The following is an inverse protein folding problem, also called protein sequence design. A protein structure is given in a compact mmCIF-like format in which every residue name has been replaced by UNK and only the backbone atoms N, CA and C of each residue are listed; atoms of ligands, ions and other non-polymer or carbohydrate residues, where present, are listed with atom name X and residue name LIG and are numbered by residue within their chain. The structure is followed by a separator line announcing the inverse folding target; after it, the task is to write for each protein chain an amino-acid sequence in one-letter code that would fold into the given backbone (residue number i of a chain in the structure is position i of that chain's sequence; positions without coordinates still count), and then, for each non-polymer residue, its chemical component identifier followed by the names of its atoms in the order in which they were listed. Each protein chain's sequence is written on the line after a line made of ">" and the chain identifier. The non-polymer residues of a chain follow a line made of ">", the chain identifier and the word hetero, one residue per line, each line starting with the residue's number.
data_IF_758730671403
#
_entry.id   IF_758730671403
#
_cell.length_a   1.000
_cell.length_b   1.000
_cell.length_c   1.000
_cell.angle_alpha   90.00
_cell.angle_beta   90.00
_cell.angle_gamma   90.00
#
_symmetry.space_group_name_H-M   'P 1'
#
loop_
_entity.id
_entity.type
_entity.pdbx_description
1 polymer ?
#
# COMPACT_ATOMS: atom_id res chain seq x y z
N UNK A 1 -42.48 30.03 -36.82
CA UNK A 1 -42.60 29.67 -35.12
C UNK A 1 -42.18 28.41 -35.21
N UNK A 2 -41.41 28.48 -34.01
CA UNK A 2 -40.77 26.76 -33.31
C UNK A 2 -39.11 26.20 -33.84
N UNK A 3 -38.24 27.21 -33.91
CA UNK A 3 -37.15 26.84 -33.37
C UNK A 3 -36.58 26.79 -32.17
N UNK A 4 -36.60 26.69 -30.88
CA UNK A 4 -36.11 26.69 -30.20
C UNK A 4 -36.23 25.53 -28.56
N UNK A 5 -35.52 24.70 -28.67
CA UNK A 5 -35.41 24.30 -27.42
C UNK A 5 -34.82 22.74 -28.05
N UNK A 6 -34.04 22.95 -28.92
CA UNK A 6 -32.36 21.74 -28.69
C UNK A 6 -31.02 22.36 -28.37
N UNK A 7 -30.65 23.26 -27.68
CA UNK A 7 -29.78 23.95 -27.42
C UNK A 7 -29.16 23.68 -25.69
N UNK A 8 -30.61 22.75 -25.10
CA UNK A 8 -30.42 23.11 -23.15
C UNK A 8 -30.35 21.48 -23.06
N UNK A 9 -30.31 20.80 -23.79
CA UNK A 9 -30.04 19.50 -23.02
C UNK A 9 -29.09 18.84 -23.15
N UNK A 10 -28.26 19.47 -23.92
CA UNK A 10 -26.17 19.43 -24.73
C UNK A 10 -25.70 19.68 -23.81
N UNK A 11 -25.66 20.48 -22.56
CA UNK A 11 -24.69 21.15 -21.77
C UNK A 11 -24.66 20.60 -20.77
N UNK A 12 -25.59 19.63 -20.35
CA UNK A 12 -26.01 18.95 -19.17
C UNK A 12 -25.20 17.86 -19.10
N UNK A 13 -24.50 16.85 -20.35
CA UNK A 13 -24.39 15.89 -20.83
C UNK A 13 -22.60 15.82 -20.94
N UNK A 14 -22.10 17.38 -21.14
CA UNK A 14 -20.63 17.24 -20.83
C UNK A 14 -19.74 17.60 -19.73
N UNK A 15 -20.98 17.74 -18.95
CA UNK A 15 -20.40 18.54 -16.83
C UNK A 15 -20.14 16.97 -16.32
N UNK A 16 -20.54 16.06 -16.91
CA UNK A 16 -20.78 14.50 -16.07
C UNK A 16 -19.18 13.80 -16.47
N UNK A 17 -18.47 13.59 -17.52
CA UNK A 17 -17.32 12.69 -17.93
C UNK A 17 -16.35 13.21 -17.46
N UNK A 18 -16.08 14.65 -16.95
CA UNK A 18 -14.49 15.50 -16.50
C UNK A 18 -14.23 15.03 -15.55
N UNK A 19 -15.35 14.90 -14.48
CA UNK A 19 -15.04 15.18 -12.88
C UNK A 19 -14.61 13.55 -12.32
N UNK A 20 -15.17 12.59 -12.79
CA UNK A 20 -15.39 11.18 -12.74
C UNK A 20 -13.68 10.32 -12.18
N UNK A 21 -12.49 10.97 -13.22
CA UNK A 21 -11.25 10.41 -12.71
C UNK A 21 -10.50 11.26 -11.97
N UNK A 22 -10.75 12.60 -11.74
CA UNK A 22 -9.79 12.99 -10.71
C UNK A 22 -10.13 12.80 -9.13
N UNK A 23 -11.71 11.99 -8.65
CA UNK A 23 -12.19 12.17 -7.70
C UNK A 23 -11.73 10.67 -7.01
N UNK A 24 -10.99 9.64 -8.26
CA UNK A 24 -10.99 7.94 -7.38
C UNK A 24 -9.81 8.31 -6.12
N UNK A 25 -9.02 9.25 -6.02
CA UNK A 25 -8.19 8.93 -4.92
C UNK A 25 -7.97 9.73 -3.69
N UNK A 26 -9.29 10.45 -3.66
CA UNK A 26 -9.39 11.51 -2.55
C UNK A 26 -10.55 11.87 -2.23
N UNK A 27 -11.71 11.21 -2.84
CA UNK A 27 -13.10 11.02 -3.02
C UNK A 27 -13.62 12.04 -3.05
N UNK A 28 -14.95 12.71 -2.77
CA UNK A 28 -15.45 13.50 -3.55
C UNK A 28 -15.29 15.06 -3.00
N UNK A 29 -15.34 16.05 -3.15
CA UNK A 29 -15.47 17.38 -3.01
C UNK A 29 -15.98 17.52 -1.41
N UNK A 30 -17.40 16.61 -1.35
CA UNK A 30 -18.19 17.00 -0.30
C UNK A 30 -17.89 16.05 0.75
N UNK A 31 -16.87 14.76 0.64
CA UNK A 31 -16.23 13.54 1.52
C UNK A 31 -15.09 14.33 1.76
N UNK A 32 -14.40 15.39 1.23
CA UNK A 32 -13.09 15.78 1.65
C UNK A 32 -13.03 16.78 2.48
N UNK A 33 -14.42 17.93 2.50
CA UNK A 33 -14.74 18.97 3.35
C UNK A 33 -15.43 18.24 4.52
N UNK A 34 -15.92 17.15 4.44
CA UNK A 34 -16.35 16.58 6.04
C UNK A 34 -14.95 15.90 6.74
N UNK A 35 -13.96 15.09 5.88
CA UNK A 35 -13.01 14.54 6.51
C UNK A 35 -11.89 15.52 6.79
N UNK A 36 -11.95 16.76 6.54
CA UNK A 36 -11.57 18.01 7.03
C UNK A 36 -11.89 18.79 7.93
N UNK A 37 -13.04 18.52 8.32
CA UNK A 37 -13.71 19.57 9.22
C UNK A 37 -13.53 18.34 10.13
N UNK A 38 -13.46 16.79 10.09
CA UNK A 38 -13.34 16.01 11.61
C UNK A 38 -11.82 16.06 11.80
N UNK A 39 -10.66 16.36 11.31
CA UNK A 39 -9.45 16.35 11.06
C UNK A 39 -9.39 17.39 12.03
N UNK A 40 -10.04 18.30 12.24
CA UNK A 40 -9.78 19.89 13.00
C UNK A 40 -10.13 18.99 14.20
N UNK A 41 -10.65 18.35 14.70
CA UNK A 41 -11.12 17.85 16.20
C UNK A 41 -10.02 17.02 16.18
N UNK A 42 -9.06 16.57 15.75
CA UNK A 42 -8.31 15.57 16.23
C UNK A 42 -6.82 16.15 16.86
N UNK A 43 -6.19 15.63 18.36
CA UNK A 43 -5.19 16.33 18.49
C UNK A 43 -3.82 16.28 17.35
N UNK A 44 -3.10 17.42 17.76
CA UNK A 44 -1.73 17.75 17.21
C UNK A 44 -1.10 16.75 17.19
N UNK A 45 -0.12 15.37 16.90
CA UNK A 45 1.04 14.90 17.23
C UNK A 45 2.22 16.04 17.10
N UNK A 46 2.52 15.83 18.36
CA UNK A 46 3.82 16.74 18.48
C UNK A 46 5.16 15.61 18.04
N UNK A 47 5.55 15.76 16.65
CA UNK A 47 6.94 15.10 15.84
C UNK A 47 7.66 15.93 15.63
N UNK A 48 8.93 15.11 15.68
CA UNK A 48 9.78 15.99 15.09
C UNK A 48 10.17 15.09 13.66
N UNK A 49 10.20 16.15 12.71
CA UNK A 49 10.07 15.27 11.21
C UNK A 49 11.36 15.79 10.01
N UNK A 50 12.09 14.36 9.67
CA UNK A 50 13.55 14.47 9.18
C UNK A 50 13.84 13.65 7.56
N UNK A 51 13.90 13.98 6.77
CA UNK A 51 14.77 12.93 6.02
C UNK A 51 15.98 12.74 6.26
N UNK A 52 15.95 11.12 6.25
CA UNK A 52 17.39 10.54 6.44
C UNK A 52 18.43 11.02 5.29
N UNK A 53 18.37 11.26 3.79
CA UNK A 53 19.56 11.68 2.83
C UNK A 53 20.52 10.22 2.90
N UNK A 54 19.56 9.36 2.58
CA UNK A 54 20.20 7.79 2.50
C UNK A 54 21.22 8.29 1.19
N UNK A 55 22.50 7.47 1.44
CA UNK A 55 23.33 7.54 0.08
C UNK A 55 23.16 6.40 -0.37
N UNK A 56 23.52 5.68 -1.77
CA UNK A 56 23.46 4.71 -2.23
C UNK A 56 24.88 4.60 -3.20
N UNK A 57 26.16 4.28 -2.90
CA UNK A 57 27.17 4.17 -4.12
C UNK A 57 26.71 3.64 -5.66
N UNK A 58 27.04 4.58 -6.50
CA UNK A 58 26.60 4.52 -7.46
C UNK A 58 25.10 4.55 -7.71
N UNK A 59 24.17 4.86 -7.38
CA UNK A 59 22.71 5.02 -7.57
C UNK A 59 22.39 6.73 -6.64
N UNK A 60 21.36 6.90 -7.71
CA UNK A 60 20.15 7.85 -7.00
C UNK A 60 18.73 7.09 -6.56
N UNK A 61 18.93 6.96 -5.53
CA UNK A 61 17.35 6.40 -5.20
C UNK A 61 16.09 7.20 -5.72
N UNK A 62 15.32 6.26 -5.92
CA UNK A 62 14.18 6.45 -6.59
C UNK A 62 12.95 6.57 -5.78
N UNK A 63 11.56 6.47 -6.06
CA UNK A 63 10.48 6.63 -5.38
C UNK A 63 10.99 4.96 -4.17
N UNK A 64 10.64 5.60 -3.01
CA UNK A 64 10.64 4.52 -1.57
C UNK A 64 9.22 3.87 -1.15
N UNK A 65 9.25 3.08 -2.00
CA UNK A 65 7.67 2.77 -2.42
C UNK A 65 7.73 1.59 -0.51
N UNK A 66 8.03 1.00 -0.24
CA UNK A 66 8.39 0.06 1.00
C UNK A 66 9.49 0.35 1.52
N UNK A 67 9.00 0.45 3.16
CA UNK A 67 10.28 0.46 4.37
C UNK A 67 10.17 -0.19 5.26
N UNK A 68 11.30 -0.68 6.20
CA UNK A 68 10.92 -1.88 7.22
C UNK A 68 11.93 -1.81 7.80
N UNK A 69 11.90 -2.14 8.90
CA UNK A 69 13.19 -2.14 10.21
C UNK A 69 13.36 -3.96 10.22
N UNK A 70 14.48 -4.33 10.75
CA UNK A 70 14.69 -5.55 11.53
C UNK A 70 14.40 -5.54 13.34
N UNK A 71 15.13 -6.38 13.51
CA UNK A 71 15.19 -6.48 15.23
C UNK A 71 16.77 -5.70 15.65
N UNK A 72 17.85 -5.73 14.35
CA UNK A 72 18.92 -4.64 15.11
C UNK A 72 18.35 -3.30 14.79
N UNK A 73 17.60 -2.51 13.89
CA UNK A 73 17.58 -1.72 13.53
C UNK A 73 17.80 -1.12 12.39
N UNK A 74 18.22 -2.21 11.84
CA UNK A 74 18.37 -2.26 10.02
C UNK A 74 17.37 -1.59 9.64
N UNK A 75 17.36 -0.50 8.61
CA UNK A 75 16.32 -0.34 7.63
C UNK A 75 16.48 -0.80 6.32
N UNK A 76 15.59 -1.70 6.07
CA UNK A 76 15.36 -1.98 4.33
C UNK A 76 14.07 -0.60 3.67
N UNK A 77 15.18 -0.66 2.66
CA UNK A 77 14.21 0.30 1.50
C UNK A 77 13.83 -0.56 0.01
N UNK A 78 12.20 -0.49 -0.49
CA UNK A 78 12.58 -1.06 -1.52
C UNK A 78 12.28 0.10 -2.68
N UNK A 79 12.88 0.33 -3.17
CA UNK A 79 12.78 1.32 -4.08
C UNK A 79 12.54 1.14 -5.63
N UNK A 80 12.01 2.02 -6.23
CA UNK A 80 11.75 2.12 -8.01
C UNK A 80 12.86 2.84 -8.63
N UNK A 81 14.46 2.03 -8.06
CA UNK A 81 15.32 2.91 -8.46
C UNK A 81 16.10 2.27 -9.63
N UNK A 82 16.27 3.20 -11.17
CA UNK A 82 16.69 2.39 -12.33
C UNK A 82 17.15 3.76 -12.93
N UNK A 83 18.62 3.64 -13.32
CA UNK A 83 19.24 4.81 -13.80
C UNK A 83 19.25 4.96 -15.26
N UNK A 84 17.74 4.32 -16.03
CA UNK A 84 17.17 4.25 -17.41
C UNK A 84 15.89 4.78 -17.01
N UNK A 85 15.52 5.04 -16.13
CA UNK A 85 13.82 5.29 -16.26
C UNK A 85 12.68 3.84 -15.40
N UNK A 86 11.73 4.71 -15.08
CA UNK A 86 11.07 3.71 -14.63
C UNK A 86 10.23 2.55 -16.04
N UNK A 87 10.19 1.00 -15.95
CA UNK A 87 10.08 0.09 -17.06
C UNK A 87 9.40 -1.05 -16.40
N UNK A 88 8.00 -1.13 -16.64
CA UNK A 88 7.46 -2.51 -16.34
C UNK A 88 7.72 -3.39 -16.78
N UNK A 89 8.19 -4.81 -16.04
CA UNK A 89 8.43 -6.27 -16.24
C UNK A 89 10.02 -6.34 -17.08
N UNK A 90 11.00 -4.58 -16.16
CA UNK A 90 12.14 -4.51 -16.09
C UNK A 90 12.97 -4.60 -15.01
N UNK A 91 14.00 -4.82 -14.85
CA UNK A 91 14.72 -5.09 -13.49
C UNK A 91 15.16 -3.32 -12.40
N UNK A 92 13.87 -2.59 -12.73
CA UNK A 92 13.85 -1.59 -11.99
C UNK A 92 13.42 -0.69 -11.26
N UNK A 93 13.31 -1.96 -10.56
CA UNK A 93 13.18 -2.21 -8.70
C UNK A 93 14.49 -2.57 -8.28
N UNK A 94 14.70 -2.20 -6.89
CA UNK A 94 16.21 -2.65 -5.73
C UNK A 94 16.15 -2.61 -4.08
N UNK A 95 16.33 -3.93 -3.50
CA UNK A 95 15.97 -4.11 -2.47
C UNK A 95 17.54 -2.99 -1.41
N UNK A 96 17.60 -2.05 -0.86
CA UNK A 96 18.32 -1.79 -0.10
C UNK A 96 18.05 -1.65 1.14
N UNK A 97 19.74 -2.25 2.05
CA UNK A 97 19.68 -2.13 3.46
C UNK A 97 20.66 -1.31 3.84
N UNK A 98 20.23 -0.43 4.74
CA UNK A 98 21.23 0.36 5.73
C UNK A 98 21.21 0.05 7.45
N UNK A 99 22.17 0.33 7.85
CA UNK A 99 21.94 0.24 9.60
C UNK A 99 21.57 0.79 10.16
N UNK A 100 21.45 0.95 11.24
CA UNK A 100 20.65 1.95 12.40
C UNK A 100 21.02 3.67 12.38
N UNK A 101 21.99 4.05 11.50
CA UNK A 101 22.71 5.19 11.60
C UNK A 101 22.57 6.17 9.98
N UNK A 102 21.90 4.95 9.40
CA UNK A 102 21.37 5.08 7.58
C UNK A 102 22.37 4.82 6.61
N UNK A 103 23.87 4.47 7.49
CA UNK A 103 24.56 4.23 6.51
C UNK A 103 24.60 2.95 5.62
N UNK A 104 24.32 3.09 3.94
CA UNK A 104 24.51 2.08 3.06
C UNK A 104 25.52 0.38 3.80
N UNK A 105 24.01 -0.57 3.40
CA UNK A 105 25.32 -2.07 3.84
C UNK A 105 25.50 -2.74 2.90
N UNK A 106 23.77 -2.88 2.09
CA UNK A 106 24.06 -3.85 0.66
C UNK A 106 22.70 -3.89 0.28
N UNK A 107 23.29 -4.24 -0.97
CA UNK A 107 21.82 -4.34 -1.76
C UNK A 107 21.55 -5.41 -1.86
N UNK A 108 20.51 -6.49 -1.91
CA UNK A 108 19.94 -7.60 -1.48
C UNK A 108 19.54 -7.97 -2.79
N UNK A 109 20.09 -9.29 -3.10
CA UNK A 109 19.79 -10.66 -4.08
C UNK A 109 19.33 -9.13 -5.70
N UNK A 110 20.51 -8.58 -6.27
CA UNK A 110 20.68 -7.99 -7.17
C UNK A 110 20.31 -9.08 -8.31
N UNK A 111 19.87 -8.12 -9.21
CA UNK A 111 19.48 -8.94 -10.83
C UNK A 111 18.08 -9.76 -10.41
N UNK A 112 17.56 -9.63 -8.84
CA UNK A 112 16.39 -10.75 -8.92
C UNK A 112 15.30 -10.35 -9.77
N UNK A 113 14.92 -11.37 -10.36
CA UNK A 113 13.80 -11.81 -11.33
C UNK A 113 12.24 -10.76 -11.17
N UNK A 114 12.37 -11.09 -9.72
CA UNK A 114 10.75 -10.73 -9.33
C UNK A 114 11.48 -9.25 -8.71
N UNK A 115 12.09 -8.25 -9.02
CA UNK A 115 11.88 -7.04 -8.48
C UNK A 115 11.99 -6.11 -10.30
N UNK A 116 10.82 -5.75 -10.48
CA UNK A 116 10.24 -4.94 -11.68
C UNK A 116 9.57 -4.06 -11.20
N UNK A 117 8.89 -3.79 -10.46
CA UNK A 117 8.26 -2.61 -9.83
C UNK A 117 7.93 -2.82 -8.16
N UNK A 118 8.47 -1.97 -7.15
CA UNK A 118 8.38 -2.28 -5.97
C UNK A 118 7.52 -1.62 -5.90
N UNK A 119 6.64 -2.40 -4.68
CA UNK A 119 5.90 -1.96 -3.68
C UNK A 119 5.73 -2.10 -2.06
N UNK A 120 6.20 -3.02 -1.81
CA UNK A 120 6.32 -2.81 0.19
C UNK A 120 7.57 -4.06 0.47
N UNK A 121 8.23 -3.69 1.62
CA UNK A 121 8.75 -4.46 2.22
C UNK A 121 8.51 -4.40 3.45
N UNK A 122 8.20 -6.12 4.28
CA UNK A 122 8.43 -6.23 5.38
C UNK A 122 8.82 -6.97 6.36
N UNK A 123 9.20 -6.67 7.36
CA UNK A 123 10.25 -8.16 8.25
C UNK A 123 9.99 -8.61 9.16
N UNK A 124 10.08 -10.13 8.86
CA UNK A 124 8.68 -10.76 9.96
C UNK A 124 9.67 -11.22 11.60
N UNK A 125 9.10 -11.64 12.18
CA UNK A 125 9.60 -11.93 13.69
C UNK A 125 10.83 -12.38 13.82
N UNK A 126 11.30 -13.18 12.54
CA UNK A 126 12.49 -13.89 12.39
C UNK A 126 13.64 -13.16 12.05
N UNK A 127 13.45 -11.94 11.56
CA UNK A 127 14.35 -10.89 11.12
C UNK A 127 14.47 -11.39 9.61
N UNK A 128 12.96 -12.04 8.89
CA UNK A 128 13.07 -12.22 6.93
C UNK A 128 12.86 -11.25 6.66
N UNK A 129 13.27 -11.06 5.54
CA UNK A 129 12.67 -9.89 4.54
C UNK A 129 11.56 -10.61 3.71
N UNK A 130 10.48 -9.94 3.66
CA UNK A 130 10.02 -10.06 2.42
C UNK A 130 9.69 -9.03 1.26
N UNK A 131 9.49 -9.30 0.16
CA UNK A 131 9.52 -7.87 -0.85
C UNK A 131 8.82 -8.52 -1.49
N UNK A 132 7.68 -7.65 -1.96
CA UNK A 132 5.88 -7.45 -2.82
C UNK A 132 6.53 -6.88 -3.95
N UNK A 133 6.44 -6.98 -5.41
CA UNK A 133 6.36 -6.66 -6.38
C UNK A 133 5.40 -6.61 -7.54
N UNK A 134 4.67 -5.54 -6.86
CA UNK A 134 3.09 -5.24 -8.21
C UNK A 134 3.90 -5.74 -9.58
N UNK A 135 4.96 -5.58 -9.81
CA UNK A 135 5.05 -5.86 -11.69
C UNK A 135 5.64 -6.95 -12.15
N UNK A 136 5.89 -7.79 -11.20
CA UNK A 136 6.04 -9.32 -11.26
C UNK A 136 5.05 -10.14 -11.06
N UNK A 137 4.22 -9.33 -9.93
CA UNK A 137 3.23 -10.30 -9.54
C UNK A 137 3.60 -11.15 -8.32
N UNK A 138 4.62 -11.20 -7.64
CA UNK A 138 5.53 -12.15 -6.84
C UNK A 138 6.16 -11.30 -5.68
N UNK A 139 6.04 -12.51 -4.55
CA UNK A 139 6.13 -12.01 -3.24
C UNK A 139 7.14 -13.18 -2.48
N UNK A 140 8.94 -12.39 -2.07
CA UNK A 140 9.74 -13.39 -2.19
C UNK A 140 10.02 -12.84 -0.58
N UNK A 141 10.30 -14.45 -0.11
CA UNK A 141 10.95 -13.92 1.62
C UNK A 141 12.43 -14.44 1.42
N UNK A 142 13.29 -13.81 2.02
CA UNK A 142 14.64 -13.73 2.50
C UNK A 142 14.97 -14.11 3.45
N UNK A 143 15.91 -15.00 4.22
CA UNK A 143 16.21 -15.57 5.29
C UNK A 143 17.20 -13.67 5.78
N UNK A 144 17.58 -13.79 7.26
CA UNK A 144 18.51 -12.96 7.54
C UNK A 144 19.78 -13.16 6.90
N UNK A 145 20.44 -14.02 6.22
CA UNK A 145 21.49 -14.12 5.48
C UNK A 145 20.94 -13.39 3.85
N UNK A 146 19.95 -13.31 3.53
CA UNK A 146 19.47 -13.32 1.96
C UNK A 146 19.73 -13.93 1.62
N UNK A 147 19.26 -14.75 1.76
CA UNK A 147 18.81 -16.21 0.60
C UNK A 147 17.57 -16.63 0.64
N UNK A 148 17.21 -16.52 -0.80
CA UNK A 148 15.73 -16.59 -0.78
C UNK A 148 15.16 -18.23 -0.49
N UNK A 149 14.37 -18.11 0.48
CA UNK A 149 13.23 -19.31 1.16
C UNK A 149 12.23 -19.41 0.91
N UNK A 150 11.36 -19.16 0.10
CA UNK A 150 10.05 -18.68 0.10
C UNK A 150 9.53 -17.70 -1.37
N UNK A 151 9.00 -18.07 -2.36
CA UNK A 151 8.47 -17.86 -3.33
C UNK A 151 6.58 -17.78 -3.41
N UNK A 152 6.27 -17.24 -3.65
CA UNK A 152 4.72 -16.49 -3.66
C UNK A 152 4.45 -15.92 -5.19
N UNK A 153 3.01 -16.37 -5.57
CA UNK A 153 2.72 -15.80 -6.71
C UNK A 153 4.00 -16.32 -7.95
N UNK A 154 3.09 -15.50 -9.15
CA UNK A 154 4.29 -16.44 -10.33
C UNK A 154 3.61 -15.11 -11.48
N UNK A 155 4.17 -14.89 -12.12
CA UNK A 155 3.71 -14.24 -13.58
C UNK A 155 3.56 -15.50 -14.77
N UNK A 156 1.93 -15.33 -14.74
CA UNK A 156 1.53 -16.47 -15.34
C UNK A 156 2.67 -16.34 -17.18
N UNK A 157 2.69 -17.75 -17.34
CA UNK A 157 3.86 -17.96 -18.98
C UNK A 157 2.47 -18.37 -19.67
N UNK A 158 1.34 -18.35 -19.18
CA UNK A 158 0.46 -19.24 -19.96
C UNK A 158 0.10 -18.89 -21.30
N UNK A 159 -0.29 -19.63 -22.21
CA UNK A 159 -1.41 -18.89 -23.38
C UNK A 159 -2.89 -18.15 -22.67
N UNK A 160 -3.41 -19.14 -21.53
CA UNK A 160 -4.79 -18.62 -20.81
C UNK A 160 -4.36 -17.22 -20.53
N UNK A 161 -3.49 -16.47 -19.86
CA UNK A 161 -3.45 -15.17 -19.42
C UNK A 161 -3.10 -14.21 -20.91
N UNK A 162 -2.56 -14.74 -21.72
CA UNK A 162 -2.46 -13.82 -22.86
C UNK A 162 -4.05 -13.64 -23.37
N UNK A 163 -4.86 -14.65 -23.79
CA UNK A 163 -5.97 -14.51 -23.67
C UNK A 163 -7.21 -13.76 -23.41
N UNK A 164 -7.02 -14.18 -22.20
CA UNK A 164 -7.53 -12.83 -20.89
C UNK A 164 -7.18 -11.50 -20.83
N UNK A 165 -6.21 -11.35 -21.22
CA UNK A 165 -5.59 -9.89 -21.89
C UNK A 165 -6.06 -9.56 -23.04
N UNK A 166 -5.93 -10.42 -24.00
CA UNK A 166 -6.42 -10.27 -25.73
C UNK A 166 -7.98 -9.84 -25.36
N UNK A 167 -8.88 -10.47 -24.46
CA UNK A 167 -10.14 -10.33 -24.47
C UNK A 167 -10.10 -8.96 -23.93
N UNK A 168 -9.61 -8.97 -22.53
CA UNK A 168 -9.35 -7.13 -21.69
C UNK A 168 -9.37 -6.02 -23.08
N UNK A 169 -8.45 -6.39 -24.28
CA UNK A 169 -7.92 -5.58 -25.12
C UNK A 169 -9.46 -5.49 -26.30
N UNK A 170 -9.82 -6.71 -26.37
CA UNK A 170 -11.36 -6.34 -27.22
C UNK A 170 -12.10 -5.08 -26.42
N UNK A 171 -12.38 -5.56 -25.01
CA UNK A 171 -13.00 -4.44 -24.44
C UNK A 171 -12.38 -3.17 -24.37
N UNK A 172 -11.44 -2.70 -24.38
CA UNK A 172 -10.64 -1.29 -24.61
C UNK A 172 -11.40 -0.02 -25.16
N UNK A 173 -12.79 -0.68 -26.01
CA UNK A 173 -13.42 0.74 -26.70
C UNK A 173 -14.35 1.20 -26.10
N UNK A 174 -14.53 2.32 -25.61
CA UNK A 174 -15.31 3.24 -24.57
C UNK A 174 -16.96 3.37 -24.92
N UNK A 175 -17.41 2.01 -25.74
CA UNK A 175 -18.49 1.64 -25.99
C UNK A 175 -19.40 0.66 -25.29
N UNK A 176 -18.74 0.05 -24.47
CA UNK A 176 -19.00 -1.09 -24.23
C UNK A 176 -18.76 -0.89 -22.50
N UNK A 177 -19.70 -1.69 -21.98
CA UNK A 177 -19.72 -2.13 -20.28
C UNK A 177 -18.27 -2.53 -19.79
N UNK A 178 -17.70 -1.61 -18.80
CA UNK A 178 -16.35 -2.34 -18.41
C UNK A 178 -16.79 -4.29 -18.35
N UNK A 179 -16.08 -5.08 -18.85
CA UNK A 179 -16.08 -6.07 -18.27
C UNK A 179 -16.01 -6.44 -16.76
N UNK A 180 -16.56 -7.60 -16.37
CA UNK A 180 -16.58 -8.04 -15.33
C UNK A 180 -15.17 -8.52 -14.75
N UNK A 181 -14.47 -7.69 -13.92
CA UNK A 181 -12.68 -8.10 -13.72
C UNK A 181 -12.95 -9.28 -13.31
N UNK A 182 -11.66 -9.96 -14.10
CA UNK A 182 -11.80 -11.26 -13.86
C UNK A 182 -11.42 -12.00 -12.57
N UNK A 183 -11.94 -12.99 -11.94
CA UNK A 183 -12.12 -13.14 -10.42
C UNK A 183 -10.36 -13.67 -10.19
N UNK A 184 -9.20 -13.32 -9.43
CA UNK A 184 -8.44 -13.69 -9.15
C UNK A 184 -8.24 -15.63 -8.72
N UNK A 185 -7.39 -16.10 -9.53
CA UNK A 185 -6.98 -17.72 -9.47
C UNK A 185 -6.33 -17.77 -8.17
N UNK A 186 -6.71 -19.22 -7.58
CA UNK A 186 -5.97 -19.33 -6.35
C UNK A 186 -3.97 -19.77 -7.05
N UNK A 187 -3.12 -19.25 -6.29
CA UNK A 187 -1.54 -19.39 -6.72
C UNK A 187 -1.36 -18.38 -7.68
N UNK A 188 -1.73 -17.30 -7.94
CA UNK A 188 -1.71 -15.95 -8.83
C UNK A 188 -1.87 -14.69 -7.71
N UNK A 189 -1.01 -13.88 -7.99
CA UNK A 189 -1.68 -12.35 -7.64
C UNK A 189 -2.03 -11.29 -9.22
N UNK A 190 -2.31 -10.56 -8.88
CA UNK A 190 -2.51 -9.49 -9.55
C UNK A 190 -2.20 -8.12 -9.44
N UNK A 191 -0.66 -7.42 -9.48
CA UNK A 191 -0.20 -6.56 -8.34
C UNK A 191 -0.66 -6.43 -6.81
N UNK A 192 -0.41 -7.42 -6.55
CA UNK A 192 -0.47 -7.40 -4.69
C UNK A 192 0.31 -5.83 -4.28
N UNK A 193 -0.34 -5.70 -3.24
CA UNK A 193 0.32 -4.18 -2.35
C UNK A 193 1.26 -4.64 -1.05
N UNK A 194 0.88 -5.87 -0.47
CA UNK A 194 2.02 -6.08 0.80
C UNK A 194 1.43 -6.87 1.24
N UNK A 195 2.11 -7.39 2.75
CA UNK A 195 2.00 -8.70 3.42
C UNK A 195 1.93 -8.55 4.45
N UNK A 196 1.63 -9.69 5.48
CA UNK A 196 1.64 -9.02 6.92
C UNK A 196 1.46 -10.73 7.63
N UNK A 197 1.82 -10.72 9.14
CA UNK A 197 2.21 -12.04 9.62
C UNK A 197 1.29 -12.30 10.56
N UNK A 198 0.77 -13.77 11.37
CA UNK A 198 -0.09 -14.14 12.30
C UNK A 198 0.76 -14.71 13.36
N UNK A 199 0.36 -15.03 14.34
CA UNK A 199 1.52 -15.46 15.67
C UNK A 199 1.86 -16.86 15.20
N UNK A 200 1.12 -17.58 14.34
CA UNK A 200 1.86 -19.03 13.63
C UNK A 200 2.20 -18.72 12.43
N UNK A 201 2.64 -17.58 11.52
CA UNK A 201 3.76 -17.30 10.78
C UNK A 201 2.69 -17.62 9.51
N UNK A 202 1.16 -18.06 9.74
CA UNK A 202 0.42 -17.30 8.55
C UNK A 202 0.30 -16.02 7.86
N UNK A 203 0.74 -16.26 6.35
CA UNK A 203 0.78 -15.03 5.49
C UNK A 203 -0.28 -14.26 4.97
N UNK A 204 -0.99 -13.10 5.42
CA UNK A 204 -1.86 -12.62 4.89
C UNK A 204 -1.29 -11.38 3.44
N UNK A 205 -2.28 -11.44 2.06
CA UNK A 205 -1.47 -10.35 1.62
C UNK A 205 -2.62 -9.75 1.10
N UNK A 206 -2.54 -8.80 0.73
CA UNK A 206 -3.37 -7.73 0.17
C UNK A 206 -3.45 -7.56 -1.17
N UNK A 207 -3.95 -8.56 -2.20
CA UNK A 207 -3.73 -8.14 -3.51
C UNK A 207 -4.68 -7.61 -4.41
N UNK A 208 -4.10 -5.96 -4.28
CA UNK A 208 -4.88 -4.96 -4.17
C UNK A 208 -5.72 -4.04 -5.62
N UNK A 209 -4.85 -4.07 -6.60
CA UNK A 209 -4.91 -3.37 -8.10
C UNK A 209 -5.55 -4.17 -8.90
N UNK A 210 -5.09 -5.64 -8.58
CA UNK A 210 -6.02 -6.51 -9.86
C UNK A 210 -6.89 -7.34 -9.18
N UNK A 211 -7.31 -7.25 -8.27
CA UNK A 211 -8.45 -8.59 -7.73
C UNK A 211 -9.15 -8.18 -6.60
N UNK A 212 -8.69 -7.22 -5.98
CA UNK A 212 -9.79 -6.73 -5.01
C UNK A 212 -9.90 -7.85 -4.00
N UNK A 213 -8.52 -7.83 -3.49
CA UNK A 213 -8.92 -9.66 -2.17
C UNK A 213 -8.12 -9.37 -1.22
N UNK A 214 -7.96 -10.41 -0.42
CA UNK A 214 -7.22 -10.33 0.96
C UNK A 214 -7.18 -12.36 0.46
N UNK A 215 -6.08 -12.55 1.08
CA UNK A 215 -5.46 -14.24 0.81
C UNK A 215 -4.67 -14.20 2.26
N UNK A 216 -5.07 -15.53 2.17
CA UNK A 216 -4.56 -16.46 3.99
C UNK A 216 -3.90 -17.46 2.91
N UNK A 217 -2.48 -17.63 3.52
CA UNK A 217 -1.42 -18.42 3.30
C UNK A 217 -0.57 -19.30 4.25
N UNK A 218 -0.72 -20.24 3.95
CA UNK A 218 0.23 -21.05 5.09
C UNK A 218 1.70 -20.59 5.46
N UNK A 219 2.56 -21.01 6.33
CA UNK A 219 4.02 -20.63 6.26
C UNK A 219 4.78 -21.25 5.49
N UNK A 220 4.28 -22.77 4.58
CA UNK A 220 5.04 -23.00 3.73
C UNK A 220 4.25 -22.93 2.13
N UNK A 221 3.45 -21.76 2.12
CA UNK A 221 3.36 -21.54 1.00
C UNK A 221 1.73 -21.95 0.57
N UNK A 222 0.47 -22.88 1.17
CA UNK A 222 -0.21 -23.07 0.77
C UNK A 222 -1.56 -22.20 1.13
N UNK A 223 -2.21 -22.01 -0.04
CA UNK A 223 -3.46 -20.85 -0.06
C UNK A 223 -4.63 -21.73 0.98
N UNK A 224 -4.69 -20.98 1.60
CA UNK A 224 -5.92 -21.57 3.04
C UNK A 224 -7.26 -20.98 2.60
N UNK A 225 -7.36 -19.22 2.35
CA UNK A 225 -8.67 -18.72 2.03
C UNK A 225 -8.19 -17.53 1.64
N UNK A 226 -9.45 -17.20 0.33
CA UNK A 226 -9.38 -15.71 -0.24
C UNK A 226 -10.25 -15.46 0.05
N UNK A 227 -10.22 -14.19 0.45
CA UNK A 227 -11.83 -13.44 0.65
C UNK A 227 -11.85 -11.88 -0.59
N UNK A 228 -12.79 -11.33 -0.99
CA UNK A 228 -12.98 -10.10 -1.22
C UNK A 228 -13.60 -9.97 -2.96
N UNK A 229 -13.99 -8.97 -3.28
CA UNK A 229 -14.54 -8.38 -4.53
C UNK A 229 -14.59 -7.32 -4.96
N UNK A 230 -14.50 -6.87 -5.83
CA UNK A 230 -14.53 -5.28 -5.90
C UNK A 230 -15.76 -4.93 -5.64
N UNK A 231 -16.10 -3.62 -5.01
CA UNK A 231 -17.33 -3.22 -4.25
C UNK A 231 -16.90 -2.23 -3.21
N UNK A 232 -17.99 -1.95 -2.18
CA UNK A 232 -18.13 -0.99 -0.90
C UNK A 232 -18.95 -1.94 0.42
N UNK A 233 -19.57 -2.69 0.05
CA UNK A 233 -20.18 -3.60 1.02
C UNK A 233 -18.81 -4.21 2.10
N UNK A 234 -19.63 -4.86 3.17
CA UNK A 234 -18.64 -5.66 4.03
C UNK A 234 -17.77 -6.81 2.52
N UNK A 235 -16.82 -7.16 3.40
CA UNK A 235 -15.79 -8.13 2.32
C UNK A 235 -15.35 -7.94 0.74
N UNK A 236 -15.87 -6.47 1.00
CA UNK A 236 -15.92 -5.83 -0.61
C UNK A 236 -14.68 -5.14 -0.13
N UNK A 237 -14.08 -4.72 -1.79
CA UNK A 237 -12.68 -3.96 -1.61
C UNK A 237 -12.59 -3.25 -2.91
N UNK A 238 -12.20 -1.81 -2.57
CA UNK A 238 -11.35 -0.79 -3.66
C UNK A 238 -10.10 -0.72 -3.61
N UNK A 239 -8.94 -1.25 -4.62
CA UNK A 239 -8.07 -1.35 -3.81
C UNK A 239 -7.23 -1.57 -2.51
N UNK A 240 -7.66 -2.73 -1.52
CA UNK A 240 -6.75 -2.98 -0.54
C UNK A 240 -4.84 -2.50 -0.60
N UNK A 241 -4.80 -1.84 -0.65
CA UNK A 241 -3.76 -1.26 -0.47
C UNK A 241 -2.31 -1.33 0.79
N UNK A 242 -2.77 -2.06 1.90
CA UNK A 242 -1.75 -2.26 3.08
C UNK A 242 -2.66 -3.25 4.22
N UNK A 243 -1.78 -3.97 4.62
CA UNK A 243 -2.31 -5.05 5.19
C UNK A 243 -1.71 -5.28 6.92
N UNK A 244 -2.11 -5.39 7.84
CA UNK A 244 -1.30 -5.37 9.28
C UNK A 244 -2.25 -6.52 10.33
N UNK A 245 -1.26 -6.95 10.96
CA UNK A 245 -1.28 -8.32 11.76
C UNK A 245 -1.52 -7.98 13.67
N UNK A 246 -2.47 -7.75 14.45
CA UNK A 246 -2.34 -7.58 15.33
C UNK A 246 -1.56 -8.90 16.45
N UNK A 247 -1.55 -7.98 17.82
CA UNK A 247 -1.17 -9.20 18.93
C UNK A 247 -2.16 -10.37 19.18
N UNK A 248 -3.62 -10.23 18.65
CA UNK A 248 -4.28 -11.21 19.08
C UNK A 248 -4.68 -11.19 17.77
N UNK A 249 -4.02 -11.64 16.57
CA UNK A 249 -4.26 -12.25 15.14
C UNK A 249 -5.92 -11.79 14.30
N UNK A 250 -5.65 -10.19 14.54
CA UNK A 250 -6.99 -9.14 14.20
C UNK A 250 -6.14 -8.84 12.66
N UNK A 251 -6.77 -8.93 11.43
CA UNK A 251 -6.31 -8.75 10.09
C UNK A 251 -6.70 -7.38 10.02
N UNK A 252 -6.08 -6.53 10.01
CA UNK A 252 -6.42 -5.13 9.49
C UNK A 252 -6.25 -4.71 8.17
N UNK A 253 -7.17 -4.32 7.54
CA UNK A 253 -6.77 -4.43 5.70
C UNK A 253 -7.14 -2.82 4.88
N UNK A 254 -6.39 -1.94 4.78
CA UNK A 254 -6.60 -0.75 4.07
C UNK A 254 -7.07 -0.50 2.99
N UNK A 255 -8.60 -0.81 2.81
CA UNK A 255 -9.35 -0.31 2.04
C UNK A 255 -9.15 1.34 1.04
N UNK A 256 -8.34 1.51 0.31
CA UNK A 256 -8.02 2.74 0.24
C UNK A 256 -8.88 3.56 -0.44
N UNK A 257 -9.73 2.69 -1.33
CA UNK A 257 -10.58 3.32 -2.58
C UNK A 257 -12.34 3.50 -1.56
N UNK A 258 -12.06 2.87 -0.73
CA UNK A 258 -13.15 2.96 0.21
C UNK A 258 -13.18 4.15 1.67
N UNK A 259 -12.09 4.67 1.71
CA UNK A 259 -11.95 5.37 2.74
C UNK A 259 -11.51 4.56 4.12
N UNK A 260 -11.22 3.71 4.59
CA UNK A 260 -11.55 2.90 5.46
C UNK A 260 -10.85 1.53 5.94
N UNK A 261 -10.43 0.87 7.24
CA UNK A 261 -9.95 0.08 7.40
C UNK A 261 -10.61 -0.92 7.65
N UNK A 262 -10.59 -1.97 7.26
CA UNK A 262 -11.86 -3.26 7.69
C UNK A 262 -10.82 -4.12 8.40
N UNK A 263 -11.66 -4.42 9.05
CA UNK A 263 -11.04 -5.72 10.47
C UNK A 263 -11.68 -6.96 10.39
N UNK A 264 -11.15 -8.05 10.47
CA UNK A 264 -11.33 -9.11 10.30
C UNK A 264 -10.59 -10.01 11.33
N UNK A 265 -10.98 -11.18 11.81
CA UNK A 265 -10.48 -11.83 12.67
C UNK A 265 -9.33 -13.28 11.57
N UNK A 266 -8.23 -14.04 12.49
CA UNK A 266 -7.71 -14.60 11.53
C UNK A 266 -8.14 -15.61 10.38
N UNK A 267 -9.05 -15.98 10.69
CA UNK A 267 -10.15 -16.61 9.59
C UNK A 267 -10.49 -15.86 8.74
N UNK A 268 -10.26 -14.55 8.54
CA UNK A 268 -10.84 -13.79 7.73
C UNK A 268 -12.51 -13.42 7.55
N UNK A 269 -13.21 -13.72 9.07
CA UNK A 269 -14.28 -13.30 9.37
C UNK A 269 -15.09 -11.79 9.47
N UNK A 270 -15.41 -11.16 9.11
CA UNK A 270 -15.47 -9.82 8.77
C UNK A 270 -15.80 -8.67 10.41
N UNK A 271 -15.38 -8.42 11.12
CA UNK A 271 -15.01 -7.83 12.70
C UNK A 271 -15.62 -6.52 12.87
N UNK A 272 -15.86 -5.21 11.80
CA UNK A 272 -15.46 -4.41 12.08
C UNK A 272 -14.85 -3.09 10.86
N UNK A 273 -15.31 -2.02 10.71
CA UNK A 273 -14.63 -1.09 9.87
C UNK A 273 -14.15 0.10 10.65
N UNK A 274 -13.14 0.84 10.45
CA UNK A 274 -12.73 2.18 11.07
C UNK A 274 -13.01 3.11 9.84
N UNK A 275 -13.24 4.42 10.11
CA UNK A 275 -13.27 5.38 9.36
C UNK A 275 -12.60 6.61 9.69
N UNK A 276 -12.72 7.82 8.67
CA UNK A 276 -12.11 9.13 9.95
C UNK A 276 -10.55 9.35 9.28
N UNK A 277 -10.14 8.66 8.21
CA UNK A 277 -8.60 8.64 8.29
C UNK A 277 -8.31 9.20 7.11
N UNK A 278 -8.73 9.33 6.23
CA UNK A 278 -8.97 9.68 4.72
C UNK A 278 -9.20 8.58 4.14
N UNK A 279 -8.29 8.30 2.60
CA UNK A 279 -7.94 6.82 1.95
C UNK A 279 -6.47 6.83 2.51
N UNK A 280 -6.39 5.19 3.65
CA UNK A 280 -5.29 4.73 4.11
C UNK A 280 -4.42 3.69 2.86
N UNK A 281 -3.27 4.46 2.80
CA UNK A 281 -2.25 3.72 1.65
C UNK A 281 -1.33 2.94 2.38
N UNK A 282 -1.29 3.47 3.47
CA UNK A 282 -0.19 2.71 4.47
C UNK A 282 -0.72 2.23 5.55
N UNK A 283 -0.46 1.26 6.47
CA UNK A 283 -0.75 0.61 7.55
C UNK A 283 0.74 0.26 8.43
N UNK A 284 0.36 0.32 9.55
CA UNK A 284 1.71 -0.45 10.55
C UNK A 284 0.85 -0.22 12.26
N UNK A 285 1.39 -1.58 12.62
CA UNK A 285 0.73 -1.78 13.85
C UNK A 285 2.06 -2.26 15.08
N UNK A 286 2.04 -1.50 15.93
CA UNK A 286 3.72 -1.54 16.61
C UNK A 286 3.26 -2.76 17.88
N UNK A 287 4.81 -3.13 17.86
CA UNK A 287 5.48 -4.47 18.83
C UNK A 287 4.85 -3.77 20.17
N UNK A 288 4.37 -2.77 20.67
CA UNK A 288 4.75 -2.44 22.48
C UNK A 288 3.25 -3.30 22.63
N UNK A 289 2.94 -3.08 24.04
CA UNK A 289 1.77 -3.20 25.06
C UNK A 289 1.84 -1.88 25.74
N UNK A 290 0.54 -1.38 25.55
CA UNK A 290 -0.61 -1.38 24.59
C UNK A 290 0.14 -1.15 23.32
N UNK A 291 -0.78 -1.85 22.03
CA UNK A 291 -0.55 -1.92 20.79
C UNK A 291 -0.43 -0.36 20.32
N UNK A 292 -0.44 0.41 19.58
CA UNK A 292 -0.99 1.70 18.38
C UNK A 292 -0.93 1.17 17.02
N UNK A 293 -2.06 1.72 16.40
CA UNK A 293 -2.44 1.65 14.57
C UNK A 293 -2.00 3.34 13.86
N UNK A 294 -0.83 2.91 12.94
CA UNK A 294 -0.09 4.57 12.41
C UNK A 294 -0.96 4.11 10.92
N UNK A 295 -1.33 4.89 10.11
CA UNK A 295 -2.04 5.03 9.03
C UNK A 295 -1.73 5.85 8.62
N UNK A 296 -1.38 6.55 7.42
CA UNK A 296 -0.81 7.29 6.08
C UNK A 296 -1.79 7.52 5.27
N UNK A 297 -2.13 8.60 4.70
CA UNK A 297 -2.57 8.95 3.11
C UNK A 297 -1.71 9.44 2.36
N UNK A 298 -2.64 9.55 0.79
CA UNK A 298 -1.96 10.20 0.16
C UNK A 298 -1.57 12.05 -0.06
N UNK A 299 -1.68 12.47 1.26
CA UNK A 299 -1.54 13.80 1.04
C UNK A 299 -0.64 14.25 2.30
N UNK A 300 0.12 13.10 2.61
CA UNK A 300 1.31 13.19 3.73
C UNK A 300 0.49 13.28 5.22
N UNK A 301 -0.58 12.79 5.33
CA UNK A 301 -1.32 13.09 6.88
C UNK A 301 -1.17 11.62 7.62
N UNK A 302 -0.56 11.60 8.57
CA UNK A 302 -0.32 10.32 9.19
C UNK A 302 -1.44 10.59 10.69
N UNK A 303 -1.93 9.74 11.23
CA UNK A 303 -2.75 9.23 12.04
C UNK A 303 -2.63 8.00 12.89
N UNK A 304 -2.28 8.06 13.87
CA UNK A 304 -2.02 7.32 15.50
C UNK A 304 -3.48 7.40 16.10
N UNK A 305 -3.99 5.59 15.79
CA UNK A 305 -4.88 4.83 16.70
C UNK A 305 -4.44 4.08 17.46
N UNK A 306 -5.75 4.25 18.62
CA UNK A 306 -5.49 3.14 19.54
C UNK A 306 -6.72 1.73 18.18
N UNK A 307 -6.09 0.62 18.85
CA UNK A 307 -6.72 -0.79 18.55
C UNK A 307 -8.29 -0.60 18.61
N UNK A 308 -8.83 0.02 18.77
CA UNK A 308 -10.35 0.44 18.46
C UNK A 308 -10.99 1.15 17.41
N UNK A 309 -9.49 1.90 16.92
CA UNK A 309 -9.78 2.40 15.90
C UNK A 309 -10.36 4.16 16.14
N UNK A 310 -10.21 4.60 17.26
CA UNK A 310 -10.33 6.00 17.61
C UNK A 310 -8.89 6.74 17.53
N UNK A 311 -9.12 8.11 16.85
CA UNK A 311 -7.88 8.54 16.50
C UNK A 311 -7.48 9.39 18.02
N UNK A 312 -6.07 8.88 18.21
CA UNK A 312 -5.44 9.54 19.20
C UNK A 312 -4.81 10.73 19.14
N UNK A 313 -4.29 11.27 17.35
CA UNK A 313 -3.90 12.29 16.70
C UNK A 313 -3.68 12.39 15.66
N UNK A 314 -2.96 13.11 15.00
CA UNK A 314 -2.53 13.74 13.50
C UNK A 314 -1.62 14.63 13.46
N UNK A 315 -0.68 14.31 12.40
CA UNK A 315 0.01 14.88 11.65
C UNK A 315 -0.06 15.54 10.12
N UNK A 316 0.69 16.39 9.19
CA UNK A 316 1.19 16.42 8.05
C UNK A 316 2.15 16.13 7.78
N UNK A 317 2.93 15.11 7.30
CA UNK A 317 4.80 15.22 7.33
C UNK A 317 5.10 15.68 5.93
N UNK A 318 6.18 15.95 5.35
CA UNK A 318 6.58 16.48 4.65
C UNK A 318 6.00 17.40 4.24
N UNK A 319 5.82 18.81 4.58
CA UNK A 319 5.02 19.77 4.55
C UNK A 319 6.51 21.20 4.00
N UNK A 320 7.86 20.16 3.85
CA UNK A 320 8.86 21.35 3.21
C UNK A 320 8.51 21.14 1.61
N UNK A 321 8.01 20.54 1.03
CA UNK A 321 7.47 20.05 -0.41
C UNK A 321 6.02 20.39 -0.69
N UNK A 322 4.86 20.60 -0.04
CA UNK A 322 3.54 20.39 0.08
C UNK A 322 2.95 21.71 0.21
N UNK A 323 1.71 22.24 0.67
CA UNK A 323 0.99 23.39 1.50
C UNK A 323 0.85 23.04 2.50
N UNK A 324 0.72 24.14 3.65
CA UNK A 324 0.46 23.95 4.95
C UNK A 324 -0.84 22.62 5.15
N UNK A 325 -1.87 22.08 4.41
CA UNK A 325 -2.42 21.29 4.07
C UNK A 325 -2.45 19.58 3.54
N UNK A 326 -0.99 20.19 2.97
CA UNK A 326 -0.87 18.71 2.07
C UNK A 326 0.36 18.53 2.01
N UNK A 327 1.40 17.04 2.50
CA UNK A 327 2.68 16.94 2.32
C UNK A 327 2.98 16.04 1.39
N UNK A 328 4.27 14.96 1.51
CA UNK A 328 4.17 13.98 0.85
C UNK A 328 3.45 12.69 1.13
N UNK A 329 3.08 12.20 -0.27
CA UNK A 329 2.17 10.67 -0.22
C UNK A 329 3.10 9.75 0.91
N UNK A 330 2.29 9.19 1.99
CA UNK A 330 2.70 8.14 2.79
C UNK A 330 2.55 6.54 1.71
N UNK A 331 3.01 6.20 1.25
CA UNK A 331 3.50 4.62 0.67
C UNK A 331 3.28 3.97 1.77
N UNK A 332 4.25 3.63 2.13
CA UNK A 332 4.71 2.72 3.40
C UNK A 332 4.91 3.31 4.64
N UNK A 333 4.80 2.44 5.50
CA UNK A 333 5.00 2.50 7.06
C UNK A 333 5.87 1.84 8.11
N UNK A 334 6.87 2.42 8.60
CA UNK A 334 7.45 1.41 9.37
C UNK A 334 6.97 1.58 10.93
N UNK A 335 6.52 1.22 11.83
CA UNK A 335 6.12 1.85 13.43
C UNK A 335 6.68 0.71 14.31
N UNK A 336 7.66 -0.24 14.26
CA UNK A 336 8.27 -1.20 14.97
C UNK A 336 8.52 -0.62 16.38
N UNK A 337 9.44 0.69 16.35
CA UNK A 337 9.04 1.03 17.53
C UNK A 337 8.21 2.45 17.42
N UNK A 338 7.13 2.47 18.68
CA UNK A 338 6.20 3.09 18.47
C UNK A 338 6.54 4.65 18.67
N UNK A 339 7.58 5.14 18.81
CA UNK A 339 7.97 6.46 18.89
C UNK A 339 9.14 7.46 17.64
N UNK A 340 9.21 6.17 16.56
CA UNK A 340 9.90 6.43 15.95
C UNK A 340 9.09 5.70 14.16
N UNK A 341 8.22 6.19 13.31
CA UNK A 341 7.88 6.13 12.30
C UNK A 341 8.47 6.40 11.64
N UNK A 342 9.07 5.32 10.56
CA UNK A 342 9.83 5.65 9.05
C UNK A 342 8.66 5.10 8.22
N UNK A 343 8.90 6.36 7.06
CA UNK A 343 7.73 6.65 5.63
C UNK A 343 8.68 6.65 5.09
N UNK A 344 7.96 5.55 3.81
CA UNK A 344 8.39 5.44 2.27
C UNK A 344 7.35 6.04 1.66
N UNK A 345 8.01 7.06 0.80
CA UNK A 345 6.83 7.72 -0.46
C UNK A 345 6.98 7.50 -2.30
N UNK A 346 5.99 7.55 -3.03
CA UNK A 346 5.82 7.93 -4.20
C UNK A 346 6.39 9.01 -4.76
N UNK A 347 6.01 10.35 -3.69
CA UNK A 347 6.73 11.29 -4.05
C UNK A 347 7.65 11.98 -3.88
N UNK A 348 8.62 11.11 -2.77
CA UNK A 348 9.85 11.59 -2.70
C UNK A 348 10.81 10.17 -2.57
N UNK A 349 12.15 10.69 -3.09
CA UNK A 349 13.50 9.86 -2.99
C UNK A 349 14.10 9.72 -2.00
N UNK A 350 13.75 9.64 -0.90
CA UNK A 350 14.16 9.46 0.43
C UNK A 350 13.56 9.04 1.38
N UNK A 351 13.82 8.35 2.90
CA UNK A 351 12.82 7.91 3.81
C UNK A 351 12.53 9.56 4.49
N UNK A 352 11.30 9.78 4.99
CA UNK A 352 10.90 10.46 6.23
C UNK A 352 11.01 9.71 7.01
N UNK A 353 12.02 10.10 8.12
CA UNK A 353 11.72 9.39 10.01
C UNK A 353 10.90 11.16 10.80
N UNK A 354 9.99 10.31 11.60
CA UNK A 354 9.62 11.19 12.63
C UNK A 354 9.76 10.46 13.74
N UNK A 355 10.11 11.44 15.07
CA UNK A 355 10.23 11.16 15.89
C UNK A 355 9.35 11.61 17.00
N UNK A 356 8.22 10.87 17.65
CA UNK A 356 6.89 11.21 18.44
C UNK A 356 6.86 12.17 20.04
N UNK A 357 6.99 12.75 20.28
CA UNK A 357 7.78 13.04 21.42
C UNK A 357 6.82 13.45 22.53
#
# INVERSE_FOLDING_TARGET
>A
MKLRNAATALAFLLAGSGASQSQGLNGTAEFQAQQAALERTYAQLNVADEYMRLGIPGYTMGETMGVATNSKGHLFVYSRTNPQGIARGSTAAMLWEFDQNGKFVKEWAPHNYAASFAHAVRVDRDDNVWQVDEGSGMIVKYNPQGQQILWLGRTPEAIDYLEANLEILKYAHPETAVPPKPVGRKGDFDRETDVAFDSQGNIFVSDGYGNSRVVKISPDGHWLKMLGTFGSGPDQFKTPHSIAVDAQNNVYVADRGNFRIQVYDDNLNFVRSITGIGAPWALCITNTSPQYMFTGDGNGKLYKMDMTGKVLGMTVTGQDHGSEDTGDLIHSLDCRNPNVVYIGSASMYDVQKLTIK
#
